data_IF_715729920861
#
_entry.id   IF_715729920861
#
_cell.length_a   1.000
_cell.length_b   1.000
_cell.length_c   1.000
_cell.angle_alpha   90.00
_cell.angle_beta   90.00
_cell.angle_gamma   90.00
#
_symmetry.space_group_name_H-M   'P 1'
#
loop_
_entity.id
_entity.type
_entity.pdbx_description
1 polymer ?
#
# COMPACT_ATOMS: atom_id res chain seq x y z
N UNK A 1 3.61 46.86 24.88
CA UNK A 1 4.95 45.99 24.48
C UNK A 1 4.56 45.06 23.49
N UNK A 2 4.96 45.58 22.12
CA UNK A 2 4.30 44.19 21.21
C UNK A 2 5.96 43.59 21.16
N UNK A 3 5.69 42.55 21.84
CA UNK A 3 6.91 41.31 21.61
C UNK A 3 6.81 40.64 20.22
N UNK A 4 7.97 41.66 19.64
CA UNK A 4 8.67 40.71 18.23
C UNK A 4 9.13 39.51 18.06
N UNK A 5 8.42 38.64 18.13
CA UNK A 5 8.97 37.29 17.96
C UNK A 5 10.67 37.12 17.02
N UNK A 6 11.89 36.69 17.39
CA UNK A 6 12.75 36.65 16.89
C UNK A 6 12.59 36.07 15.27
N UNK A 7 12.88 36.51 14.07
CA UNK A 7 12.62 35.88 13.08
C UNK A 7 13.35 34.91 12.58
N UNK A 8 13.99 34.35 13.65
CA UNK A 8 14.91 33.07 13.88
C UNK A 8 13.97 32.35 13.88
N UNK A 9 12.94 31.88 14.34
CA UNK A 9 11.87 30.78 15.13
C UNK A 9 11.50 30.47 13.50
N UNK A 10 10.93 31.24 12.79
CA UNK A 10 10.52 30.90 11.55
C UNK A 10 11.59 30.13 10.76
N UNK A 11 12.44 30.08 10.69
CA UNK A 11 13.36 29.50 9.81
C UNK A 11 13.73 28.54 10.40
N UNK A 12 13.68 28.13 11.67
CA UNK A 12 14.06 26.74 11.98
C UNK A 12 12.71 25.76 12.06
N UNK A 13 11.64 26.66 12.20
CA UNK A 13 10.15 25.32 11.23
C UNK A 13 10.14 24.92 10.08
N UNK A 14 10.73 25.79 9.09
CA UNK A 14 10.63 25.43 7.54
C UNK A 14 12.10 24.66 7.28
N UNK A 15 12.83 24.22 8.32
CA UNK A 15 14.05 23.41 7.73
C UNK A 15 13.34 21.97 8.30
N UNK A 16 12.34 21.83 9.10
CA UNK A 16 11.85 20.29 9.67
C UNK A 16 10.96 19.97 8.45
N UNK A 17 10.55 20.63 7.68
CA UNK A 17 9.31 19.62 6.35
C UNK A 17 10.33 18.90 5.53
N UNK A 18 11.33 19.20 4.69
CA UNK A 18 12.07 17.96 4.07
C UNK A 18 12.18 16.52 4.91
N UNK A 19 11.97 16.60 6.03
CA UNK A 19 12.27 15.30 6.69
C UNK A 19 11.22 14.00 6.65
N UNK A 20 10.20 14.93 6.91
CA UNK A 20 8.81 14.14 6.21
C UNK A 20 8.47 13.84 4.98
N UNK A 21 8.94 14.54 3.69
CA UNK A 21 9.54 13.86 2.08
C UNK A 21 10.56 12.88 2.13
N UNK A 22 11.15 12.59 3.63
CA UNK A 22 12.56 11.60 3.39
C UNK A 22 11.85 10.31 4.48
N UNK A 23 10.46 10.26 4.04
CA UNK A 23 10.08 8.20 4.39
C UNK A 23 11.06 7.30 3.80
N UNK A 24 12.11 6.84 4.11
CA UNK A 24 12.76 6.35 3.43
C UNK A 24 11.62 4.95 2.92
N UNK A 25 11.09 5.02 1.82
CA UNK A 25 10.53 3.79 0.94
C UNK A 25 11.18 2.36 1.57
N UNK A 26 10.48 2.27 2.41
CA UNK A 26 10.79 0.67 3.16
C UNK A 26 10.79 -0.50 1.38
N UNK A 27 12.12 -0.10 1.03
CA UNK A 27 12.02 -1.21 -0.23
C UNK A 27 11.44 -2.74 0.68
N UNK A 28 10.37 -3.16 0.43
CA UNK A 28 9.15 -3.96 0.36
C UNK A 28 9.69 -4.93 0.05
N UNK A 29 11.28 -5.94 0.95
CA UNK A 29 12.00 -6.96 0.03
C UNK A 29 10.78 -7.96 -0.52
N UNK A 30 10.82 -8.18 -1.89
CA UNK A 30 9.99 -9.28 -2.28
C UNK A 30 10.13 -10.58 -2.70
N UNK A 31 8.99 -11.48 -1.85
CA UNK A 31 9.51 -12.93 -1.27
C UNK A 31 9.69 -13.68 -2.89
N UNK A 32 9.19 -13.47 -3.92
CA UNK A 32 9.73 -14.38 -4.99
C UNK A 32 9.63 -13.71 -6.17
N UNK A 33 10.38 -14.30 -7.39
CA UNK A 33 10.44 -14.24 -8.72
C UNK A 33 8.74 -14.42 -9.11
N UNK A 34 8.15 -12.84 -9.30
CA UNK A 34 6.73 -12.80 -9.82
C UNK A 34 7.02 -12.74 -11.30
N UNK A 35 5.93 -13.38 -12.26
CA UNK A 35 6.09 -13.05 -13.67
C UNK A 35 5.14 -12.49 -14.31
N UNK A 36 4.07 -11.78 -13.30
CA UNK A 36 3.08 -10.74 -13.68
C UNK A 36 4.21 -9.36 -14.17
N UNK A 37 3.93 -8.63 -15.00
CA UNK A 37 3.90 -7.42 -15.16
C UNK A 37 3.86 -6.60 -14.22
N UNK A 38 2.85 -6.72 -13.73
CA UNK A 38 2.37 -5.47 -12.44
C UNK A 38 2.33 -5.99 -11.11
N UNK A 39 2.87 -7.34 -10.81
CA UNK A 39 4.03 -7.26 -9.75
C UNK A 39 5.36 -7.17 -9.74
N UNK A 40 6.30 -7.33 -10.85
CA UNK A 40 7.44 -6.90 -10.88
C UNK A 40 7.57 -5.60 -10.06
N UNK A 41 7.22 -4.42 -10.57
CA UNK A 41 6.67 -3.41 -9.74
C UNK A 41 6.58 -3.39 -8.59
N UNK A 42 5.97 -4.29 -7.57
CA UNK A 42 5.58 -3.89 -6.04
C UNK A 42 7.09 -4.23 -5.32
N UNK A 43 8.05 -4.68 -5.68
CA UNK A 43 9.45 -4.60 -4.77
C UNK A 43 9.92 -2.77 -4.39
N UNK A 44 8.88 -1.90 -4.98
CA UNK A 44 9.60 -0.59 -5.04
C UNK A 44 8.08 0.01 -4.65
N UNK A 45 7.08 -0.13 -5.30
CA UNK A 45 5.94 1.15 -4.78
C UNK A 45 4.60 -0.18 -4.51
N UNK A 46 3.62 0.40 -3.77
CA UNK A 46 2.81 -0.50 -3.39
C UNK A 46 1.79 -0.73 -4.72
N UNK A 47 1.24 -1.63 -4.45
CA UNK A 47 0.14 -2.08 -6.05
C UNK A 47 -1.32 -1.66 -5.29
N UNK A 48 -1.83 -1.35 -6.48
CA UNK A 48 -3.23 -0.61 -6.49
C UNK A 48 -4.01 -1.83 -6.91
N UNK A 49 -4.55 -2.11 -5.73
CA UNK A 49 -5.28 -3.25 -5.36
C UNK A 49 -6.54 -3.48 -6.48
N UNK A 50 -7.15 -2.41 -7.21
CA UNK A 50 -8.24 -2.18 -8.22
C UNK A 50 -7.32 -2.51 -9.92
N UNK A 51 -6.14 -2.97 -9.80
CA UNK A 51 -5.37 -3.46 -11.01
C UNK A 51 -4.97 -4.69 -11.45
N UNK A 52 -5.38 -5.65 -10.36
CA UNK A 52 -5.02 -7.23 -10.38
C UNK A 52 -6.03 -7.30 -11.44
N UNK A 53 -5.45 -7.83 -12.72
CA UNK A 53 -6.28 -8.75 -13.77
C UNK A 53 -6.51 -9.93 -13.16
N UNK A 54 -7.71 -10.70 -13.85
CA UNK A 54 -7.98 -11.79 -13.42
C UNK A 54 -6.43 -13.05 -13.69
N UNK A 55 -6.52 -12.71 -14.91
CA UNK A 55 -5.23 -13.83 -15.02
C UNK A 55 -3.83 -13.89 -14.48
N UNK A 56 -3.84 -12.63 -13.57
CA UNK A 56 -2.76 -12.45 -12.22
C UNK A 56 -3.33 -13.11 -11.56
N UNK A 57 -4.73 -13.53 -10.89
CA UNK A 57 -5.23 -13.98 -9.88
C UNK A 57 -4.35 -14.70 -8.53
N UNK A 58 -3.70 -15.96 -9.26
CA UNK A 58 -2.69 -16.91 -8.63
C UNK A 58 -1.52 -16.49 -8.03
N UNK A 59 -0.76 -15.52 -8.80
CA UNK A 59 0.34 -14.23 -8.36
C UNK A 59 -0.19 -13.69 -7.46
N UNK A 60 -0.98 -12.75 -7.40
CA UNK A 60 -1.27 -11.55 -6.49
C UNK A 60 -1.57 -12.56 -4.89
N UNK A 61 -2.57 -13.64 -4.98
CA UNK A 61 -3.05 -14.72 -3.87
C UNK A 61 -2.09 -14.89 -3.36
N UNK A 62 -0.64 -15.68 -4.16
CA UNK A 62 0.57 -16.07 -3.93
C UNK A 62 1.17 -14.75 -2.81
N UNK A 63 2.09 -13.95 -3.48
CA UNK A 63 2.16 -12.77 -3.06
C UNK A 63 1.87 -12.38 -1.92
N UNK A 64 0.12 -12.36 -1.57
CA UNK A 64 -0.39 -11.26 -0.47
C UNK A 64 -0.40 -12.66 0.80
N UNK A 65 -0.25 -13.80 -0.03
CA UNK A 65 -0.36 -15.01 1.30
C UNK A 65 1.35 -14.90 2.08
N UNK A 66 2.14 -14.01 1.97
CA UNK A 66 3.50 -13.37 2.59
C UNK A 66 2.99 -13.12 3.65
N UNK A 67 2.17 -11.89 3.70
CA UNK A 67 1.73 -11.17 4.65
C UNK A 67 0.30 -11.52 5.69
N UNK A 68 -0.50 -12.31 4.79
CA UNK A 68 -1.39 -12.67 5.69
C UNK A 68 -1.61 -14.01 5.15
N UNK A 69 -3.07 -14.77 5.75
CA UNK A 69 -2.94 -16.26 5.67
C UNK A 69 -3.90 -16.45 4.12
N UNK A 70 -3.40 -17.59 3.23
CA UNK A 70 -3.82 -18.37 2.41
C UNK A 70 -5.45 -17.43 2.00
N UNK A 71 -6.28 -18.33 3.11
CA UNK A 71 -7.56 -17.49 2.76
C UNK A 71 -8.13 -16.32 2.86
N UNK A 72 -7.27 -15.83 3.63
CA UNK A 72 -7.58 -14.41 3.90
C UNK A 72 -6.87 -13.14 2.33
N UNK A 73 -5.90 -14.14 1.79
CA UNK A 73 -5.49 -13.44 0.66
C UNK A 73 -6.43 -13.81 -0.83
N UNK A 74 -6.73 -14.63 -0.61
CA UNK A 74 -7.99 -15.02 -1.49
C UNK A 74 -9.34 -14.66 -1.60
N UNK A 75 -9.74 -14.18 -0.25
CA UNK A 75 -11.10 -13.53 0.03
C UNK A 75 -10.67 -12.06 -0.83
N UNK A 76 -9.64 -11.35 0.02
CA UNK A 76 -9.00 -9.90 -0.24
C UNK A 76 -9.22 -9.99 -1.98
N UNK A 77 -8.91 -10.96 -2.96
CA UNK A 77 -8.80 -10.90 -4.36
C UNK A 77 -10.24 -10.95 -5.02
N UNK A 78 -10.77 -11.67 -4.30
CA UNK A 78 -12.46 -11.79 -5.03
C UNK A 78 -13.23 -10.32 -4.70
N UNK A 79 -13.10 -9.99 -3.42
CA UNK A 79 -13.06 -8.76 -3.66
C UNK A 79 -13.06 -7.82 -4.11
N UNK A 80 -11.67 -7.48 -4.48
CA UNK A 80 -10.91 -6.60 -5.23
C UNK A 80 -11.62 -6.80 -6.41
N UNK A 81 -11.77 -7.98 -7.24
CA UNK A 81 -12.09 -8.30 -8.10
C UNK A 81 -14.13 -8.03 -9.05
N UNK A 82 -14.82 -8.31 -7.69
CA UNK A 82 -15.78 -7.91 -7.83
C UNK A 82 -16.22 -6.50 -7.38
N UNK A 83 -15.74 -6.01 -6.57
CA UNK A 83 -15.56 -4.67 -6.34
C UNK A 83 -14.50 -3.37 -6.16
N UNK A 84 -14.92 -1.79 -6.85
CA UNK A 84 -13.96 -1.15 -6.77
C UNK A 84 -13.67 -0.57 -5.24
N UNK A 85 -12.47 -1.25 -4.53
CA UNK A 85 -11.89 -0.84 -3.54
C UNK A 85 -12.01 0.74 -3.26
N UNK A 86 -12.15 0.97 -2.63
CA UNK A 86 -12.11 2.89 -2.27
C UNK A 86 -10.96 3.10 -1.30
N UNK A 87 -11.12 2.67 -0.65
CA UNK A 87 -10.21 2.56 1.03
C UNK A 87 -9.61 1.29 1.05
N UNK A 88 -8.76 0.62 1.79
CA UNK A 88 -8.42 -0.47 2.39
C UNK A 88 -9.31 -1.28 3.74
N UNK A 89 -9.56 0.19 4.00
CA UNK A 89 -10.37 -0.45 5.45
C UNK A 89 -11.37 -0.88 4.86
N UNK A 90 -12.31 -0.65 3.64
CA UNK A 90 -12.97 -1.45 3.67
C UNK A 90 -12.93 -2.95 3.74
N UNK A 91 -12.18 -3.70 3.79
CA UNK A 91 -11.38 -4.92 3.79
C UNK A 91 -11.75 -5.29 4.98
N UNK A 92 -11.87 -5.23 6.25
CA UNK A 92 -12.24 -5.43 7.32
C UNK A 92 -13.68 -5.82 7.37
N UNK A 93 -14.65 -5.41 6.16
CA UNK A 93 -15.85 -6.14 6.45
C UNK A 93 -15.65 -7.67 6.06
N UNK A 94 -14.74 -7.85 5.11
CA UNK A 94 -15.00 -9.54 5.07
C UNK A 94 -14.84 -10.30 6.22
N UNK A 95 -15.42 -11.20 6.26
CA UNK A 95 -15.42 -12.16 7.16
C UNK A 95 -13.94 -12.95 7.69
N UNK A 96 -13.13 -12.56 8.78
CA UNK A 96 -12.12 -13.34 8.93
C UNK A 96 -10.90 -12.40 8.71
N UNK A 97 -10.83 -11.00 8.43
CA UNK A 97 -10.23 -9.87 7.80
C UNK A 97 -10.16 -8.62 9.06
N UNK A 98 -9.63 -8.66 10.05
CA UNK A 98 -9.60 -7.71 11.42
C UNK A 98 -8.35 -6.43 10.31
N UNK A 99 -8.54 -5.14 11.53
CA UNK A 99 -7.76 -3.97 11.46
C UNK A 99 -5.85 -4.62 11.33
N UNK A 100 -5.82 -5.44 12.34
CA UNK A 100 -4.60 -6.16 11.95
C UNK A 100 -3.83 -6.30 11.02
N UNK A 101 -5.12 -7.06 10.26
CA UNK A 101 -4.77 -7.64 8.94
C UNK A 101 -4.31 -6.52 8.09
N UNK A 102 -5.35 -5.53 7.95
CA UNK A 102 -5.75 -4.43 7.27
C UNK A 102 -4.18 -3.87 7.13
N UNK A 103 -3.52 -3.32 8.50
CA UNK A 103 -2.38 -2.76 8.57
C UNK A 103 -1.39 -3.37 7.86
N UNK A 104 -1.18 -5.02 7.88
CA UNK A 104 -0.71 -5.62 7.44
C UNK A 104 0.17 -5.08 5.64
N UNK A 105 -1.55 -4.84 5.30
CA UNK A 105 -1.50 -4.99 4.03
C UNK A 105 -1.57 -3.30 3.11
N UNK A 106 -2.01 -2.93 4.34
CA UNK A 106 -1.31 -1.40 3.82
C UNK A 106 0.25 -0.62 3.54
N UNK A 107 0.88 -1.31 3.81
CA UNK A 107 2.57 -1.52 3.81
C UNK A 107 2.37 -1.82 2.05
N UNK A 108 1.81 -2.80 1.68
CA UNK A 108 2.02 -3.08 0.39
C UNK A 108 0.73 -3.02 -0.78
N UNK A 109 -0.38 -2.30 -0.09
CA UNK A 109 -1.01 -2.59 -0.85
C UNK A 109 -1.60 -0.39 -1.18
N UNK A 110 -2.31 -0.37 -2.19
CA UNK A 110 -2.99 0.94 -2.40
C UNK A 110 -4.29 1.12 -3.27
N UNK A 111 -5.07 1.84 -2.75
CA UNK A 111 -6.39 2.36 -4.01
C UNK A 111 -6.04 2.82 -4.86
N UNK A 112 -5.08 3.72 -4.27
CA UNK A 112 -4.59 5.16 -5.23
C UNK A 112 -3.30 5.01 -6.36
N UNK A 113 -3.23 5.57 -6.97
CA UNK A 113 -2.12 4.84 -8.61
C UNK A 113 -2.98 4.74 -9.61
N UNK A 114 -2.03 5.34 -10.94
CA UNK A 114 -2.50 4.74 -11.77
C UNK A 114 -2.15 3.17 -12.06
N UNK A 115 -2.81 2.54 -13.04
CA UNK A 115 -2.63 0.76 -13.57
C UNK A 115 -1.31 0.96 -14.42
N UNK A 116 -0.69 0.32 -14.30
CA UNK A 116 0.58 0.47 -14.99
C UNK A 116 0.05 -0.50 -15.92
N UNK A 117 -0.89 0.13 -17.29
CA UNK A 117 -1.00 -0.63 -18.53
C UNK A 117 0.29 -0.53 -19.13
N UNK A 118 1.27 -1.43 -19.65
CA UNK A 118 1.60 -1.38 -20.40
C UNK A 118 1.38 -2.55 -21.50
#
# INVERSE_FOLDING_TARGET
MKGALPKFFVIFLLALLPIAEFFPFQKIKCPFMINSEILKPACRERININCIKQEEGKDFILFLSSYVKKEQAKEIYNYATENQVKDLKELEKISGIGSKTVQKIYSILSTSGNCVRD
#
